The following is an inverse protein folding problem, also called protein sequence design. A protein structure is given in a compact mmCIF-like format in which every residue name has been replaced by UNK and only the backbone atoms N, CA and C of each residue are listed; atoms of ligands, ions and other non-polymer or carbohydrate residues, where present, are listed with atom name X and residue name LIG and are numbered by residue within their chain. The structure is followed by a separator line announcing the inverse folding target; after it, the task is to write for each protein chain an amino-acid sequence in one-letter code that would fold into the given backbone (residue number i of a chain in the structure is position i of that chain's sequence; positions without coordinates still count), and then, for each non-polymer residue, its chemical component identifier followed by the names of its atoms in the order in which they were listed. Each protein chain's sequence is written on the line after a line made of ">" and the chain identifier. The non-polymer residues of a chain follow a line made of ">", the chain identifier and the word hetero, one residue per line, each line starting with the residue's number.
data_IF_746927350207
#
_entry.id   IF_746927350207
#
_cell.length_a   1.000
_cell.length_b   1.000
_cell.length_c   1.000
_cell.angle_alpha   90.00
_cell.angle_beta   90.00
_cell.angle_gamma   90.00
#
_symmetry.space_group_name_H-M   'P 1'
#
loop_
_entity.id
_entity.type
_entity.pdbx_description
1 polymer ?
#
# COMPACT_ATOMS: atom_id res chain seq x y z
N UNK A 1 8.53 -10.68 45.50
CA UNK A 1 7.35 -9.28 45.54
C UNK A 1 7.10 -9.58 43.71
N UNK A 2 6.18 -9.52 43.34
CA UNK A 2 5.23 -9.94 42.20
C UNK A 2 5.52 -8.91 41.45
N UNK A 3 5.60 -9.79 39.93
CA UNK A 3 5.27 -8.79 38.05
C UNK A 3 4.53 -7.10 38.37
N UNK A 4 5.21 -6.27 38.29
CA UNK A 4 4.64 -5.39 37.41
C UNK A 4 4.67 -6.11 35.91
N UNK A 5 3.50 -6.16 35.61
CA UNK A 5 3.14 -6.57 34.28
C UNK A 5 3.57 -5.44 33.59
N UNK A 6 4.31 -6.34 32.31
CA UNK A 6 4.48 -5.63 30.71
C UNK A 6 2.67 -5.13 30.52
N UNK A 7 1.70 -4.62 31.02
CA UNK A 7 0.49 -4.40 30.21
C UNK A 7 -0.14 -3.76 28.88
N UNK A 8 0.77 -3.20 28.33
CA UNK A 8 0.98 -2.68 26.83
C UNK A 8 0.55 -3.70 25.38
N UNK A 9 -0.11 -4.18 25.53
CA UNK A 9 -0.72 -4.82 24.47
C UNK A 9 -0.56 -4.17 22.97
N UNK A 10 0.05 -4.10 22.33
CA UNK A 10 0.88 -3.15 21.04
C UNK A 10 -0.96 -3.60 20.07
N UNK A 11 -2.36 -3.10 20.29
CA UNK A 11 -2.96 -3.64 19.13
C UNK A 11 -3.48 -2.58 18.44
N UNK A 12 -2.52 -2.44 17.55
CA UNK A 12 -2.29 -1.60 16.37
C UNK A 12 -2.14 -2.71 15.49
N UNK A 13 -2.96 -3.52 15.05
CA UNK A 13 -2.30 -3.71 13.76
C UNK A 13 -2.21 -3.30 12.52
N UNK A 14 -1.20 -2.81 11.71
CA UNK A 14 -0.72 -2.36 10.80
C UNK A 14 -0.73 -3.33 9.16
N UNK A 15 -1.47 -3.32 8.18
CA UNK A 15 -1.03 -3.80 7.40
C UNK A 15 0.19 -3.00 6.51
N UNK A 16 1.06 -3.75 5.96
CA UNK A 16 1.61 -3.46 4.82
C UNK A 16 0.79 -4.30 3.35
N UNK A 17 0.63 -3.13 2.34
CA UNK A 17 -0.05 -3.26 1.11
C UNK A 17 0.78 -3.44 0.03
N UNK A 18 0.88 -3.73 -0.84
CA UNK A 18 1.57 -4.02 -2.21
C UNK A 18 0.31 -3.84 -3.23
N UNK A 19 0.05 -2.56 -4.03
CA UNK A 19 -0.89 -2.33 -4.85
C UNK A 19 -0.06 -2.57 -6.34
N UNK A 20 0.15 -3.42 -7.10
CA UNK A 20 0.53 -4.22 -8.15
C UNK A 20 0.09 -3.77 -9.65
N UNK A 21 -0.26 -2.80 -10.41
CA UNK A 21 -0.91 -2.50 -11.41
C UNK A 21 -0.07 -2.89 -13.28
N UNK A 22 -0.48 -4.13 -13.45
CA UNK A 22 -0.03 -4.43 -14.60
C UNK A 22 -0.72 -4.24 -15.74
N UNK A 23 -0.20 -3.12 -16.89
CA UNK A 23 -1.04 -2.36 -17.94
C UNK A 23 0.27 -2.88 -19.23
N UNK A 24 -0.83 -3.16 -20.80
CA UNK A 24 0.29 -3.61 -22.15
C UNK A 24 0.41 -1.67 -22.28
N UNK A 25 0.21 -1.09 -21.82
CA UNK A 25 0.85 0.58 -22.11
C UNK A 25 0.49 1.25 -21.22
N UNK A 26 1.30 2.24 -20.76
CA UNK A 26 0.89 2.64 -19.63
C UNK A 26 -0.10 3.95 -19.46
N UNK A 27 -0.71 3.57 -18.70
CA UNK A 27 -2.18 4.30 -18.44
C UNK A 27 -2.30 5.12 -17.06
N UNK A 28 -1.65 6.51 -17.40
CA UNK A 28 -1.81 7.52 -16.64
C UNK A 28 -3.10 8.18 -16.07
N UNK A 29 -4.58 7.83 -16.37
CA UNK A 29 -5.39 7.67 -16.02
C UNK A 29 -5.83 7.00 -15.11
N UNK A 30 -5.42 6.07 -15.15
CA UNK A 30 -5.38 4.69 -14.07
C UNK A 30 -5.27 4.32 -12.80
N UNK A 31 -3.70 5.27 -13.09
CA UNK A 31 -2.88 5.34 -11.94
C UNK A 31 -3.43 6.85 -10.85
N UNK A 32 -3.76 8.10 -12.11
CA UNK A 32 -4.78 9.18 -11.47
C UNK A 32 -5.72 8.42 -10.24
N UNK A 33 -6.83 7.67 -11.19
CA UNK A 33 -7.33 7.90 -10.31
C UNK A 33 -7.03 6.70 -8.78
N UNK A 34 -6.18 5.54 -8.98
CA UNK A 34 -5.35 5.39 -7.72
C UNK A 34 -4.84 6.11 -6.82
N UNK A 35 -4.25 7.08 -7.50
CA UNK A 35 -3.66 8.03 -6.24
C UNK A 35 -4.80 8.87 -5.93
N UNK A 36 -5.74 9.55 -6.46
CA UNK A 36 -6.58 10.39 -5.97
C UNK A 36 -7.42 9.36 -5.10
N UNK A 37 -7.15 8.07 -4.94
CA UNK A 37 -8.33 7.64 -3.83
C UNK A 37 -7.22 7.44 -2.88
N UNK A 38 -6.34 6.90 -2.87
CA UNK A 38 -5.29 6.92 -1.84
C UNK A 38 -4.73 8.29 -1.44
N UNK A 39 -5.09 10.04 -1.72
CA UNK A 39 -5.07 10.85 -1.52
C UNK A 39 -6.79 11.33 -0.62
N UNK A 40 -7.44 11.03 -1.04
CA UNK A 40 -8.76 11.49 -0.40
C UNK A 40 -9.07 10.66 0.62
N UNK A 41 -8.23 9.28 0.66
CA UNK A 41 -8.36 8.25 1.96
C UNK A 41 -6.78 8.85 2.88
N UNK A 42 -6.16 10.05 2.61
CA UNK A 42 -5.21 10.71 3.29
C UNK A 42 -4.09 9.43 3.49
N UNK A 43 -3.71 8.52 2.57
CA UNK A 43 -2.60 7.38 2.75
C UNK A 43 -1.58 8.08 1.97
N UNK A 44 -0.18 7.93 2.40
CA UNK A 44 0.81 8.48 1.88
C UNK A 44 1.16 6.78 1.15
N UNK A 45 1.71 6.81 0.27
CA UNK A 45 2.26 5.99 -0.30
C UNK A 45 3.79 6.25 -0.82
N UNK A 46 4.64 5.11 -1.11
CA UNK A 46 5.71 5.04 -2.35
C UNK A 46 5.45 4.40 -3.50
N UNK A 47 5.31 5.04 -4.36
CA UNK A 47 5.47 4.58 -6.18
C UNK A 47 6.52 4.48 -6.76
N UNK A 48 6.64 3.05 -7.37
CA UNK A 48 7.81 2.51 -8.15
C UNK A 48 7.26 2.08 -9.57
N UNK A 49 7.77 1.97 -10.57
CA UNK A 49 7.55 1.43 -11.96
C UNK A 49 8.49 0.81 -12.58
N UNK A 50 8.08 -0.54 -13.46
CA UNK A 50 9.07 -0.70 -13.93
C UNK A 50 8.27 -1.53 -15.59
N UNK A 51 9.74 -1.57 -16.56
CA UNK A 51 8.84 -2.04 -17.90
C UNK A 51 9.38 -3.54 -17.73
N UNK A 52 8.69 -4.73 -17.69
CA UNK A 52 9.16 -6.15 -17.89
C UNK A 52 8.90 -6.82 -19.24
N UNK A 53 9.90 -6.68 -19.99
CA UNK A 53 10.71 -6.68 -21.32
C UNK A 53 10.27 -8.49 -22.40
N UNK A 54 10.46 -9.05 -20.83
CA UNK A 54 9.67 -10.26 -21.22
C UNK A 54 8.04 -10.27 -21.16
N UNK A 55 7.41 -10.05 -20.53
CA UNK A 55 5.45 -9.80 -20.79
C UNK A 55 5.23 -8.42 -21.37
N UNK A 56 6.10 -7.60 -21.77
CA UNK A 56 5.73 -6.69 -22.11
C UNK A 56 4.92 -5.88 -21.89
N UNK A 57 4.67 -5.40 -20.58
CA UNK A 57 3.77 -4.92 -19.81
C UNK A 57 4.83 -4.09 -18.77
N UNK A 58 4.17 -3.02 -18.32
CA UNK A 58 3.84 -1.88 -17.41
C UNK A 58 3.97 -2.36 -15.97
N UNK A 59 4.86 -2.44 -15.32
CA UNK A 59 4.04 -2.90 -13.71
C UNK A 59 4.18 -1.58 -12.86
N UNK A 60 3.71 -0.98 -12.27
CA UNK A 60 3.53 0.10 -11.05
C UNK A 60 3.23 -0.42 -10.08
N UNK A 61 3.60 0.07 -9.02
CA UNK A 61 3.24 -0.73 -8.07
C UNK A 61 3.30 0.52 -6.85
N UNK A 62 2.75 0.38 -5.75
CA UNK A 62 2.39 1.27 -4.90
C UNK A 62 2.48 0.81 -3.45
N UNK A 63 2.98 1.06 -2.84
CA UNK A 63 3.45 0.38 -1.24
C UNK A 63 2.52 1.42 -0.48
N UNK A 64 1.83 0.71 0.65
CA UNK A 64 1.46 1.66 1.82
C UNK A 64 1.19 1.25 2.98
N UNK A 65 1.06 1.26 4.06
CA UNK A 65 0.68 0.71 4.99
C UNK A 65 -0.94 1.12 5.49
N UNK A 66 -1.74 0.34 5.91
CA UNK A 66 -3.14 0.71 6.67
C UNK A 66 -3.30 0.00 8.17
N UNK A 67 -4.07 1.06 8.90
CA UNK A 67 -4.47 0.45 10.10
C UNK A 67 -5.59 -0.21 9.99
N UNK A 68 -5.47 -1.28 10.27
CA UNK A 68 -7.15 -2.62 10.32
C UNK A 68 -7.79 -1.96 11.69
N UNK A 69 -8.60 -1.56 11.31
CA UNK A 69 -9.49 -1.40 12.53
C UNK A 69 -10.50 -2.26 12.71
N UNK A 70 -10.06 -2.96 13.91
CA UNK A 70 -10.79 -3.98 14.91
C UNK A 70 -11.96 -3.38 15.15
N UNK A 71 -13.15 -3.65 14.25
CA UNK A 71 -14.53 -3.50 14.40
C UNK A 71 -15.01 -3.84 15.95
#
# INVERSE_FOLDING_TARGET
>A
NKHFGADGVVFYKSTQIDLELYTDKKDLKLEEKIEETLDREKIYYEKSEVWIESERLYEVLYEFTMEVKNG
#
